data_IF_910223549067
#
_entry.id   IF_910223549067
#
_cell.length_a   1.000
_cell.length_b   1.000
_cell.length_c   1.000
_cell.angle_alpha   90.00
_cell.angle_beta   90.00
_cell.angle_gamma   90.00
#
_symmetry.space_group_name_H-M   'P 1'
#
loop_
_entity.id
_entity.type
_entity.pdbx_description
1 polymer ?
#
# COMPACT_ATOMS: atom_id res chain seq x y z
N UNK A 1 -1.48 19.15 67.46
CA UNK A 1 0.18 19.14 68.25
C UNK A 1 0.69 18.45 66.87
N UNK A 2 1.30 19.23 65.62
CA UNK A 2 1.70 20.93 65.95
C UNK A 2 2.92 20.99 66.26
N UNK A 3 4.15 20.46 65.03
CA UNK A 3 5.57 20.73 65.48
C UNK A 3 6.59 20.61 63.64
N UNK A 4 5.88 21.75 63.12
CA UNK A 4 6.81 22.29 62.27
C UNK A 4 8.29 22.81 63.06
N UNK A 5 9.40 23.19 62.26
CA UNK A 5 10.33 23.85 62.82
C UNK A 5 11.88 23.45 62.26
N UNK A 6 12.55 24.52 61.19
CA UNK A 6 14.36 24.56 61.08
C UNK A 6 15.05 23.58 60.69
N UNK A 7 15.24 23.76 59.43
CA UNK A 7 15.67 25.07 58.71
C UNK A 7 17.05 25.38 59.23
N UNK A 8 18.41 25.54 58.19
CA UNK A 8 20.03 25.65 58.65
C UNK A 8 20.36 25.38 57.49
N UNK A 9 20.70 26.64 56.69
CA UNK A 9 21.83 27.05 55.82
C UNK A 9 22.91 27.24 56.60
N UNK A 10 24.11 26.88 55.68
CA UNK A 10 25.04 28.05 55.27
C UNK A 10 26.63 27.81 55.79
N UNK A 11 27.55 27.58 55.04
CA UNK A 11 29.12 28.48 55.45
C UNK A 11 29.58 26.79 55.90
N UNK A 12 31.22 26.91 54.99
CA UNK A 12 31.67 27.42 54.10
C UNK A 12 33.44 27.34 55.23
N UNK A 13 34.20 26.71 55.04
CA UNK A 13 35.35 26.41 55.22
C UNK A 13 36.60 26.16 54.49
N UNK A 14 37.44 26.76 53.98
CA UNK A 14 38.69 26.54 53.10
C UNK A 14 39.63 25.95 53.62
N UNK A 15 40.41 24.80 53.41
CA UNK A 15 41.94 24.26 53.64
C UNK A 15 42.44 23.06 52.88
N UNK A 16 43.37 23.54 52.35
CA UNK A 16 44.24 22.58 51.84
C UNK A 16 44.63 22.49 50.84
N UNK A 17 45.54 22.91 50.17
CA UNK A 17 46.51 23.23 48.65
C UNK A 17 46.85 21.27 48.83
N UNK A 18 46.85 20.47 47.74
CA UNK A 18 47.16 19.19 47.77
C UNK A 18 47.52 19.57 46.51
N UNK A 19 48.93 20.30 46.06
CA UNK A 19 49.11 20.43 44.51
C UNK A 19 49.88 19.08 43.86
N UNK A 20 48.79 18.34 42.52
CA UNK A 20 48.86 16.96 42.36
C UNK A 20 49.20 17.82 40.87
N UNK A 21 50.57 17.99 40.29
CA UNK A 21 50.86 18.26 38.66
C UNK A 21 50.55 16.97 37.78
N UNK A 22 49.74 16.62 37.47
CA UNK A 22 49.36 15.94 36.39
C UNK A 22 49.85 16.71 35.26
N UNK A 23 50.62 16.72 34.93
CA UNK A 23 51.06 17.76 33.15
C UNK A 23 50.30 16.30 32.35
N UNK A 24 49.52 16.58 32.05
CA UNK A 24 48.60 15.81 30.51
C UNK A 24 48.89 16.53 29.10
N UNK A 25 49.76 16.68 28.08
CA UNK A 25 49.96 17.28 27.18
C UNK A 25 48.88 16.81 26.66
N UNK A 26 47.27 16.63 26.95
CA UNK A 26 46.44 16.64 25.75
C UNK A 26 45.35 17.55 26.21
N UNK A 27 45.05 18.44 24.95
CA UNK A 27 44.32 19.68 25.37
C UNK A 27 43.37 18.80 25.13
N UNK A 28 41.85 19.34 26.33
CA UNK A 28 40.49 18.18 26.58
C UNK A 28 39.90 19.04 25.20
N UNK A 29 39.89 20.06 24.79
CA UNK A 29 39.40 20.56 23.16
C UNK A 29 40.37 19.70 21.36
N UNK A 30 41.05 19.38 22.03
CA UNK A 30 41.58 18.50 20.95
C UNK A 30 40.76 17.01 20.80
N UNK A 31 40.66 16.67 22.32
CA UNK A 31 40.40 15.37 22.62
C UNK A 31 39.10 15.27 22.49
N UNK A 32 37.89 16.74 22.67
CA UNK A 32 36.40 16.93 22.35
C UNK A 32 36.53 16.96 20.77
N UNK A 33 37.57 17.69 19.61
CA UNK A 33 37.17 17.69 18.63
C UNK A 33 37.38 16.33 17.61
N UNK A 34 38.21 15.61 18.06
CA UNK A 34 38.45 14.04 17.47
C UNK A 34 37.62 12.68 18.39
N UNK A 35 36.45 13.30 19.12
CA UNK A 35 35.45 12.56 19.50
C UNK A 35 33.91 12.94 18.86
N UNK A 36 33.88 14.60 18.84
CA UNK A 36 32.78 14.91 18.41
C UNK A 36 32.75 15.83 16.98
N UNK A 37 34.13 16.22 16.41
CA UNK A 37 34.09 16.73 15.20
C UNK A 37 34.18 16.09 13.54
N UNK A 38 33.65 14.82 13.30
CA UNK A 38 33.65 14.11 12.45
C UNK A 38 32.38 12.87 12.53
N UNK A 39 31.16 13.27 12.85
CA UNK A 39 30.04 12.57 12.01
C UNK A 39 28.87 12.78 13.54
N UNK A 40 28.26 13.77 13.29
CA UNK A 40 26.65 13.72 14.30
C UNK A 40 25.79 12.66 14.09
N UNK A 41 25.63 11.77 15.08
CA UNK A 41 24.58 12.18 15.37
C UNK A 41 23.78 11.49 16.79
N UNK A 42 22.92 11.78 17.74
CA UNK A 42 23.04 11.23 19.31
C UNK A 42 22.94 10.13 19.64
N UNK A 43 22.86 9.68 20.93
CA UNK A 43 22.51 8.96 21.46
C UNK A 43 23.25 8.18 22.02
N UNK A 44 24.06 8.31 23.35
CA UNK A 44 24.13 7.57 24.62
C UNK A 44 24.64 6.13 24.54
N UNK A 45 25.92 5.29 24.24
CA UNK A 45 26.34 4.72 24.92
C UNK A 45 27.50 4.43 26.01
N UNK A 46 26.83 3.96 27.22
CA UNK A 46 27.33 4.03 28.30
C UNK A 46 27.82 2.53 29.07
N UNK A 47 29.30 1.94 28.90
CA UNK A 47 28.68 0.94 29.90
C UNK A 47 28.64 -0.57 29.60
N UNK A 48 29.48 -1.52 29.43
CA UNK A 48 28.98 -3.33 28.73
C UNK A 48 28.58 -3.63 29.64
N UNK A 49 27.93 -4.65 29.17
CA UNK A 49 27.09 -6.21 29.15
C UNK A 49 25.88 -6.11 28.97
N UNK A 50 25.80 -7.19 28.30
CA UNK A 50 24.57 -8.27 27.61
C UNK A 50 23.94 -7.51 26.89
N UNK A 51 23.91 -7.82 25.38
CA UNK A 51 22.95 -7.95 24.55
C UNK A 51 23.73 -8.35 23.15
N UNK A 52 24.18 -9.59 23.52
CA UNK A 52 24.71 -11.11 22.22
C UNK A 52 23.58 -11.55 21.98
N UNK A 53 22.48 -11.60 22.15
CA UNK A 53 21.28 -11.98 22.20
C UNK A 53 20.12 -11.73 22.20
N UNK A 54 19.59 -10.34 21.46
CA UNK A 54 18.33 -9.89 21.29
C UNK A 54 18.99 -8.83 19.92
N UNK A 55 18.81 -8.94 18.81
CA UNK A 55 18.92 -8.52 17.67
C UNK A 55 18.33 -9.14 16.44
N UNK A 56 17.38 -9.61 16.17
CA UNK A 56 16.36 -10.27 15.22
C UNK A 56 15.58 -9.49 15.92
N UNK A 57 15.62 -7.72 15.90
CA UNK A 57 14.40 -7.16 15.44
C UNK A 57 13.27 -7.79 14.83
N UNK A 58 12.41 -8.02 15.19
CA UNK A 58 11.09 -8.79 14.45
C UNK A 58 10.85 -7.60 13.51
N UNK A 59 11.33 -7.28 12.32
CA UNK A 59 11.14 -6.21 11.76
C UNK A 59 9.58 -7.06 11.06
N UNK A 60 8.52 -6.27 11.13
CA UNK A 60 7.28 -6.70 10.45
C UNK A 60 7.17 -6.93 9.18
N UNK A 61 7.22 -8.38 9.04
CA UNK A 61 7.29 -8.64 7.35
C UNK A 61 6.40 -7.90 6.16
N UNK A 62 7.12 -6.81 5.67
CA UNK A 62 6.00 -6.36 5.00
C UNK A 62 5.87 -7.31 3.93
N UNK A 63 4.83 -7.26 2.99
CA UNK A 63 4.58 -8.20 2.05
C UNK A 63 3.51 -7.29 1.03
N UNK A 64 4.29 -6.97 0.17
CA UNK A 64 3.58 -5.96 -1.16
C UNK A 64 2.57 -6.79 -2.30
N UNK A 65 1.40 -6.09 -1.92
CA UNK A 65 0.61 -7.37 -2.81
C UNK A 65 0.00 -6.71 -4.08
N UNK A 66 0.15 -7.07 -5.06
CA UNK A 66 -0.44 -6.67 -6.33
C UNK A 66 -1.70 -6.65 -6.59
N UNK A 67 -2.55 -5.96 -7.31
CA UNK A 67 -4.10 -6.38 -7.44
C UNK A 67 -3.96 -5.62 -8.97
N UNK A 68 -4.79 -5.63 -9.19
CA UNK A 68 -5.65 -5.26 -10.40
C UNK A 68 -6.46 -4.41 -9.82
N UNK A 69 -7.13 -3.06 -11.41
CA UNK A 69 -7.94 -2.34 -10.40
C UNK A 69 -9.48 -2.91 -10.08
N UNK A 70 -9.75 -4.23 -10.81
CA UNK A 70 -11.32 -4.86 -11.00
C UNK A 70 -11.39 -6.01 -9.46
N UNK A 71 -9.63 -6.22 -9.21
CA UNK A 71 -9.52 -6.82 -8.01
C UNK A 71 -9.90 -6.36 -6.88
N UNK A 72 -9.17 -5.06 -6.91
CA UNK A 72 -9.59 -4.03 -5.45
C UNK A 72 -10.86 -3.77 -5.39
N UNK A 73 -11.57 -3.33 -6.23
CA UNK A 73 -12.83 -3.02 -6.33
C UNK A 73 -13.69 -4.20 -6.08
N UNK A 74 -13.52 -5.26 -6.03
CA UNK A 74 -14.70 -6.60 -6.07
C UNK A 74 -14.26 -6.94 -4.47
N UNK A 75 -13.02 -6.86 -4.52
CA UNK A 75 -12.41 -7.82 -3.63
C UNK A 75 -12.50 -9.35 -3.87
N UNK A 76 -11.31 -10.24 -3.58
CA UNK A 76 -10.87 -11.12 -3.97
C UNK A 76 -10.09 -11.87 -2.57
N UNK A 77 -9.91 -13.17 -2.51
CA UNK A 77 -9.36 -14.06 -1.72
C UNK A 77 -8.15 -14.19 -2.45
N UNK A 78 -6.54 -13.83 -2.14
CA UNK A 78 -5.51 -14.18 -2.79
C UNK A 78 -4.62 -14.94 -2.02
N UNK A 79 -4.24 -15.78 -2.88
CA UNK A 79 -3.16 -17.05 -1.90
C UNK A 79 -1.52 -16.25 -2.03
N UNK A 80 -0.89 -16.59 -0.82
CA UNK A 80 0.63 -15.68 -0.86
C UNK A 80 1.24 -17.03 -0.39
N UNK A 81 2.45 -17.22 -0.81
CA UNK A 81 3.42 -17.91 -0.14
C UNK A 81 4.89 -17.14 0.79
N UNK A 82 4.58 -16.99 2.43
CA UNK A 82 5.79 -16.78 2.66
C UNK A 82 6.51 -17.65 3.24
N UNK A 83 7.82 -17.17 3.48
CA UNK A 83 8.86 -18.28 4.24
C UNK A 83 8.75 -17.14 5.84
N UNK A 84 8.04 -17.76 7.09
CA UNK A 84 7.87 -17.37 8.26
C UNK A 84 8.84 -18.53 8.74
N UNK A 85 9.41 -17.51 9.79
CA UNK A 85 10.05 -18.22 11.17
C UNK A 85 8.98 -18.91 12.13
N UNK A 86 8.30 -20.56 12.27
CA UNK A 86 6.95 -20.37 12.73
C UNK A 86 7.75 -21.63 14.14
N UNK A 87 6.64 -21.54 15.00
CA UNK A 87 6.76 -23.02 15.87
C UNK A 87 6.70 -24.43 15.47
N UNK A 88 7.78 -24.75 15.54
CA UNK A 88 7.77 -26.01 15.40
C UNK A 88 6.78 -26.77 15.59
N UNK A 89 6.34 -27.74 14.25
CA UNK A 89 4.91 -28.14 14.10
C UNK A 89 5.17 -29.68 15.05
N UNK A 90 6.18 -30.23 14.47
CA UNK A 90 6.56 -31.21 15.03
C UNK A 90 6.73 -31.38 16.80
N UNK A 91 7.15 -30.63 17.54
CA UNK A 91 7.17 -30.51 18.82
C UNK A 91 6.59 -29.35 19.85
N UNK A 92 5.68 -28.76 18.87
CA UNK A 92 5.26 -28.19 18.91
C UNK A 92 5.49 -26.26 20.21
N UNK A 93 7.09 -26.49 19.76
CA UNK A 93 7.69 -25.36 20.74
C UNK A 93 8.72 -26.17 22.05
N UNK A 94 8.21 -27.32 22.58
CA UNK A 94 8.99 -28.00 23.32
C UNK A 94 10.61 -28.66 23.30
N UNK A 95 10.83 -28.09 21.97
CA UNK A 95 12.00 -28.60 21.99
C UNK A 95 12.68 -29.80 21.66
N UNK A 96 12.15 -30.92 22.04
CA UNK A 96 12.34 -32.33 22.82
C UNK A 96 10.93 -33.13 21.07
N UNK A 97 12.08 -34.70 21.23
CA UNK A 97 10.98 -35.02 20.33
C UNK A 97 9.99 -36.00 20.95
N UNK A 98 8.80 -35.77 19.99
CA UNK A 98 7.48 -36.10 20.58
C UNK A 98 7.61 -37.76 21.28
N UNK A 99 6.96 -38.06 22.43
CA UNK A 99 7.04 -39.10 23.20
C UNK A 99 8.26 -39.09 24.38
N UNK A 100 8.95 -37.88 24.10
CA UNK A 100 10.25 -37.56 25.37
C UNK A 100 9.91 -35.90 25.71
N UNK A 101 10.40 -36.26 27.06
CA UNK A 101 9.70 -35.12 27.76
C UNK A 101 11.06 -34.15 28.36
N UNK A 102 11.27 -32.80 28.69
CA UNK A 102 12.26 -32.21 29.48
C UNK A 102 12.15 -32.63 30.32
N UNK A 103 13.78 -32.85 31.32
CA UNK A 103 13.70 -33.16 32.36
C UNK A 103 14.47 -31.90 32.77
N UNK A 104 14.36 -31.83 34.32
CA UNK A 104 14.93 -30.80 34.38
C UNK A 104 16.54 -31.04 34.96
N UNK A 105 17.09 -30.14 34.83
CA UNK A 105 18.66 -30.07 34.82
C UNK A 105 18.84 -30.60 35.94
N UNK A 106 19.85 -31.60 35.84
CA UNK A 106 20.14 -32.15 37.38
C UNK A 106 21.83 -31.29 38.08
N UNK A 107 22.58 -30.55 36.66
CA UNK A 107 23.65 -29.81 37.64
C UNK A 107 23.43 -28.66 37.94
N UNK A 108 21.93 -27.83 37.39
CA UNK A 108 22.07 -26.53 38.30
C UNK A 108 20.31 -26.42 39.06
N UNK A 109 20.22 -27.63 39.42
CA UNK A 109 18.85 -28.26 39.93
C UNK A 109 17.95 -27.23 39.39
N UNK A 110 17.97 -26.84 38.38
CA UNK A 110 16.67 -26.06 37.51
C UNK A 110 17.01 -24.46 37.86
N UNK A 111 17.71 -24.10 38.30
CA UNK A 111 18.64 -22.66 38.46
C UNK A 111 19.14 -21.95 37.16
N UNK A 112 19.07 -22.91 36.23
CA UNK A 112 19.76 -22.43 35.12
C UNK A 112 20.80 -21.70 35.19
N UNK A 113 21.42 -21.61 36.55
CA UNK A 113 23.40 -21.19 36.73
C UNK A 113 23.69 -22.21 37.42
N UNK A 114 25.41 -22.09 37.46
CA UNK A 114 26.08 -22.80 37.66
C UNK A 114 27.35 -21.96 38.47
N UNK A 115 27.41 -22.01 40.23
CA UNK A 115 28.40 -21.18 40.43
C UNK A 115 29.81 -21.87 40.71
N UNK A 116 30.55 -21.24 39.84
CA UNK A 116 32.41 -21.57 39.89
C UNK A 116 32.95 -20.41 40.32
N UNK A 117 33.78 -21.30 41.31
CA UNK A 117 34.73 -21.25 42.31
C UNK A 117 36.10 -21.31 41.97
N UNK A 118 37.24 -19.97 41.89
CA UNK A 118 38.12 -20.53 41.37
C UNK A 118 38.95 -19.43 42.07
N UNK A 119 39.49 -20.14 42.95
CA UNK A 119 40.48 -19.63 44.26
C UNK A 119 39.50 -18.62 45.07
N UNK A 120 39.75 -17.67 45.35
CA UNK A 120 38.85 -16.76 46.57
C UNK A 120 37.53 -15.79 45.88
N UNK A 121 37.35 -16.41 44.55
CA UNK A 121 36.43 -15.67 43.81
C UNK A 121 35.77 -16.72 43.52
N UNK A 122 33.83 -16.60 43.79
CA UNK A 122 33.34 -17.11 43.31
C UNK A 122 32.64 -16.10 42.10
N UNK A 123 31.97 -16.89 41.16
CA UNK A 123 31.31 -16.11 39.89
C UNK A 123 30.40 -16.92 40.00
N UNK A 124 28.70 -16.53 39.57
CA UNK A 124 27.68 -17.32 39.18
C UNK A 124 28.28 -16.81 37.49
N UNK A 125 27.90 -17.99 36.72
CA UNK A 125 27.93 -18.44 35.15
C UNK A 125 26.72 -19.08 35.18
N UNK A 126 26.12 -18.70 33.94
CA UNK A 126 25.06 -19.95 33.03
C UNK A 126 25.32 -21.02 32.91
N UNK A 127 24.76 -22.43 33.35
CA UNK A 127 25.04 -23.69 33.49
C UNK A 127 25.35 -24.41 31.90
N UNK A 128 26.39 -24.53 31.69
CA UNK A 128 27.29 -24.96 30.38
C UNK A 128 26.15 -26.33 30.06
N UNK A 129 25.49 -26.76 30.77
CA UNK A 129 24.19 -28.38 30.65
C UNK A 129 23.37 -27.71 29.78
N UNK A 130 22.38 -26.81 30.73
CA UNK A 130 21.30 -25.91 30.08
C UNK A 130 21.18 -25.15 29.38
N UNK A 131 22.35 -24.38 29.57
CA UNK A 131 22.82 -23.05 28.50
C UNK A 131 21.56 -21.85 29.25
N UNK A 132 20.74 -22.12 30.72
CA UNK A 132 20.19 -20.89 31.18
C UNK A 132 18.65 -21.74 30.79
N UNK A 133 18.68 -22.60 30.46
CA UNK A 133 16.76 -23.19 30.04
C UNK A 133 16.25 -23.96 31.28
N UNK A 134 17.31 -24.05 32.29
CA UNK A 134 16.83 -24.69 33.69
C UNK A 134 15.82 -26.42 33.42
N UNK A 135 16.12 -26.94 32.04
CA UNK A 135 15.42 -28.18 31.73
C UNK A 135 17.11 -28.81 30.49
N UNK A 136 17.03 -29.99 31.00
CA UNK A 136 18.02 -30.79 30.09
C UNK A 136 17.50 -31.36 28.75
N UNK A 137 17.52 -31.29 27.80
CA UNK A 137 16.64 -32.01 26.62
C UNK A 137 17.82 -33.06 25.94
N UNK A 138 17.17 -34.57 26.57
CA UNK A 138 18.32 -35.75 25.66
C UNK A 138 17.88 -36.03 24.31
N UNK A 139 16.60 -35.86 24.03
CA UNK A 139 16.81 -36.33 22.45
C UNK A 139 16.01 -34.99 22.01
N UNK A 140 16.88 -33.89 21.09
CA UNK A 140 16.25 -32.47 20.57
C UNK A 140 15.20 -33.12 19.10
N UNK A 141 14.51 -32.28 19.15
CA UNK A 141 13.69 -32.55 18.08
C UNK A 141 14.22 -32.50 16.58
N UNK A 142 14.30 -33.32 16.11
CA UNK A 142 14.77 -33.56 14.21
C UNK A 142 14.77 -32.34 13.56
N UNK A 143 13.92 -31.81 13.51
CA UNK A 143 13.38 -31.61 12.66
C UNK A 143 13.19 -29.41 12.70
N UNK A 144 13.87 -29.23 14.07
CA UNK A 144 14.46 -27.69 14.49
C UNK A 144 15.32 -27.57 15.47
N UNK A 145 16.41 -28.84 15.40
CA UNK A 145 17.31 -29.10 16.11
C UNK A 145 17.61 -28.30 17.52
N UNK A 146 16.16 -28.61 18.32
CA UNK A 146 16.49 -28.55 19.43
C UNK A 146 15.96 -27.29 19.92
N UNK A 147 15.55 -25.94 18.80
CA UNK A 147 15.69 -24.48 18.51
C UNK A 147 13.84 -24.18 19.09
N UNK A 148 13.27 -25.15 18.68
CA UNK A 148 11.74 -25.43 18.59
C UNK A 148 11.09 -24.10 17.69
N UNK A 149 11.25 -23.67 16.80
CA UNK A 149 11.00 -22.71 15.97
C UNK A 149 11.96 -23.28 14.61
N UNK A 150 11.43 -23.33 13.45
CA UNK A 150 11.74 -23.38 12.21
C UNK A 150 11.27 -22.65 10.85
N UNK A 151 12.10 -22.16 9.83
CA UNK A 151 11.12 -21.40 8.61
C UNK A 151 10.68 -22.61 7.80
N UNK A 152 9.50 -22.19 7.93
CA UNK A 152 8.52 -22.70 7.30
C UNK A 152 7.62 -21.92 5.83
N UNK A 153 7.68 -22.77 4.69
CA UNK A 153 6.93 -21.90 3.36
C UNK A 153 5.06 -22.58 4.09
N UNK A 154 4.76 -21.19 4.12
CA UNK A 154 3.06 -21.26 4.49
C UNK A 154 2.26 -20.43 3.45
N UNK A 155 0.99 -21.30 3.00
CA UNK A 155 0.63 -20.64 1.74
C UNK A 155 -0.42 -19.97 3.16
N UNK A 156 -0.76 -18.73 2.41
CA UNK A 156 -1.41 -18.50 2.92
C UNK A 156 -2.81 -17.08 2.55
N UNK A 157 -4.35 -17.36 2.74
CA UNK A 157 -5.09 -16.85 2.12
C UNK A 157 -5.62 -15.45 2.62
N UNK A 158 -5.11 -14.49 1.98
CA UNK A 158 -5.08 -12.98 2.25
C UNK A 158 -6.45 -12.79 1.47
N UNK A 159 -7.35 -12.85 2.57
CA UNK A 159 -8.63 -11.69 2.29
C UNK A 159 -8.55 -10.19 1.99
N UNK A 160 -8.70 -9.69 0.57
CA UNK A 160 -9.06 -8.31 0.38
C UNK A 160 -10.04 -8.04 0.12
N UNK A 161 -10.51 -6.73 1.17
CA UNK A 161 -11.70 -6.60 1.13
C UNK A 161 -12.05 -5.58 -0.13
N UNK A 162 -13.41 -5.41 -0.27
CA UNK A 162 -13.81 -4.55 -1.85
C UNK A 162 -13.48 -3.06 -1.27
N UNK A 163 -13.09 -2.91 -2.20
CA UNK A 163 -12.90 -0.90 -2.58
C UNK A 163 -11.34 -0.43 -1.83
N UNK A 164 -10.35 -1.56 -1.45
CA UNK A 164 -9.37 -1.05 -1.41
C UNK A 164 -8.57 -0.01 -2.08
N UNK A 165 -7.89 1.02 -1.00
CA UNK A 165 -7.07 1.67 -1.70
C UNK A 165 -5.51 1.12 -2.33
N UNK A 166 -5.07 2.27 -3.14
CA UNK A 166 -3.94 2.14 -3.39
C UNK A 166 -2.71 2.54 -2.02
N UNK A 167 -2.00 1.59 -1.69
CA UNK A 167 -1.20 1.99 -0.96
C UNK A 167 -1.25 1.64 0.97
N UNK A 168 -2.78 0.88 0.82
CA UNK A 168 -3.57 0.84 1.85
C UNK A 168 -2.75 -0.94 2.66
N UNK A 169 -2.31 -0.93 3.76
CA UNK A 169 -1.70 -1.86 4.31
C UNK A 169 -2.88 -2.42 5.48
N UNK A 170 -2.78 -3.72 5.18
CA UNK A 170 -3.50 -4.76 6.16
C UNK A 170 -2.89 -5.04 7.16
N UNK A 171 -2.95 -5.27 8.94
CA UNK A 171 -2.37 -6.22 9.33
C UNK A 171 -3.18 -7.61 9.75
N UNK A 172 -1.94 -8.52 9.82
CA UNK A 172 -2.25 -10.05 9.62
C UNK A 172 -1.93 -11.19 10.49
N UNK A 173 -2.49 -11.51 11.62
CA UNK A 173 -1.37 -12.46 12.43
C UNK A 173 -1.54 -13.97 11.90
N UNK A 174 -0.35 -14.37 11.62
CA UNK A 174 -0.28 -15.83 11.04
C UNK A 174 1.01 -16.82 11.86
N UNK A 175 0.62 -17.98 11.50
CA UNK A 175 1.32 -18.92 12.42
C UNK A 175 0.95 -19.32 13.77
N UNK A 176 1.49 -20.33 14.31
CA UNK A 176 1.25 -20.71 15.55
C UNK A 176 1.70 -19.51 16.53
N UNK A 177 2.91 -19.04 16.26
CA UNK A 177 3.20 -18.34 16.90
C UNK A 177 3.34 -16.64 16.88
N UNK A 178 1.54 -16.82 15.77
CA UNK A 178 0.75 -15.32 16.00
C UNK A 178 1.85 -14.32 15.56
N UNK A 179 2.74 -14.64 14.47
CA UNK A 179 3.58 -13.43 13.95
C UNK A 179 2.81 -12.48 13.28
N UNK A 180 2.74 -10.96 13.37
CA UNK A 180 1.89 -9.74 12.48
C UNK A 180 2.75 -9.66 11.41
N UNK A 181 2.16 -9.99 10.26
CA UNK A 181 2.43 -9.25 9.16
C UNK A 181 1.70 -8.06 8.47
N UNK A 182 2.54 -7.56 7.66
CA UNK A 182 1.96 -6.28 6.68
C UNK A 182 1.55 -6.36 5.63
N UNK A 183 0.79 -6.27 5.10
CA UNK A 183 0.66 -6.61 3.60
C UNK A 183 0.06 -5.07 2.94
N UNK A 184 0.61 -4.49 2.21
CA UNK A 184 0.89 -3.53 2.09
C UNK A 184 -0.06 -3.76 0.36
N UNK A 185 -1.07 -3.48 0.22
CA UNK A 185 -1.76 -3.15 -1.20
C UNK A 185 -1.51 -2.40 -1.97
N UNK A 186 -0.95 -2.57 -3.43
CA UNK A 186 -0.56 -2.24 -4.56
C UNK A 186 -1.39 -2.01 -5.59
N UNK A 187 -2.34 -1.24 -6.11
CA UNK A 187 -3.46 -1.45 -7.05
C UNK A 187 -2.84 -0.80 -8.42
N UNK A 188 -3.28 -1.62 -9.47
CA UNK A 188 -2.40 -1.31 -10.43
C UNK A 188 -3.92 -0.22 -11.52
N UNK A 189 -3.27 0.88 -11.99
CA UNK A 189 -4.46 1.90 -12.75
C UNK A 189 -4.72 0.87 -14.13
N UNK A 190 -5.98 1.07 -13.98
CA UNK A 190 -6.90 0.58 -15.50
C UNK A 190 -6.99 1.39 -16.56
N UNK A 191 -6.91 1.13 -17.81
CA UNK A 191 -7.12 1.93 -18.82
C UNK A 191 -8.47 2.33 -19.32
N UNK A 192 -9.72 1.69 -18.40
CA UNK A 192 -10.92 2.01 -18.63
C UNK A 192 -11.55 2.73 -17.40
N UNK A 193 -10.67 2.78 -16.16
CA UNK A 193 -11.65 3.67 -15.29
C UNK A 193 -10.53 4.59 -14.72
N UNK A 194 -10.84 5.40 -13.74
CA UNK A 194 -9.68 6.40 -13.49
C UNK A 194 -11.04 6.33 -11.82
N UNK A 195 -10.34 6.06 -10.48
CA UNK A 195 -10.56 6.55 -9.59
C UNK A 195 -11.00 7.76 -8.78
N UNK A 196 -11.65 8.16 -8.31
CA UNK A 196 -11.79 9.42 -7.35
C UNK A 196 -12.60 8.96 -6.46
N UNK A 197 -11.79 8.99 -5.24
CA UNK A 197 -12.34 8.43 -3.63
C UNK A 197 -13.55 6.74 -4.04
N UNK A 198 -14.51 6.91 -3.92
CA UNK A 198 -15.57 5.98 -3.71
C UNK A 198 -16.18 5.77 -5.59
N UNK A 199 -15.93 7.09 -6.03
CA UNK A 199 -16.34 7.29 -7.38
C UNK A 199 -15.69 6.81 -8.21
N UNK A 200 -16.29 6.17 -9.35
CA UNK A 200 -15.49 6.06 -11.08
C UNK A 200 -15.47 7.21 -12.08
N UNK A 201 -14.55 7.24 -13.11
CA UNK A 201 -14.82 7.76 -14.38
C UNK A 201 -14.34 6.58 -15.40
N UNK A 202 -15.65 6.93 -16.70
CA UNK A 202 -14.76 6.11 -17.32
C UNK A 202 -15.04 6.88 -18.85
N UNK A 203 -14.60 6.81 -19.62
CA UNK A 203 -14.43 7.13 -20.89
C UNK A 203 -15.38 6.66 -22.00
N UNK A 204 -16.31 7.07 -22.56
CA UNK A 204 -17.38 6.24 -23.56
C UNK A 204 -17.44 7.06 -24.84
N UNK A 205 -17.32 6.46 -26.21
CA UNK A 205 -16.98 7.27 -27.13
C UNK A 205 -18.23 6.58 -27.90
N UNK A 206 -19.11 7.76 -28.58
CA UNK A 206 -20.56 7.95 -29.01
C UNK A 206 -20.00 7.97 -30.72
N UNK A 207 -20.75 8.19 -31.40
CA UNK A 207 -20.35 8.31 -33.28
C UNK A 207 -21.61 9.34 -33.06
N UNK A 208 -21.16 10.11 -33.98
CA UNK A 208 -22.03 11.84 -34.40
C UNK A 208 -23.31 11.70 -34.41
N UNK A 209 -23.50 10.47 -35.02
CA UNK A 209 -25.01 10.09 -35.61
C UNK A 209 -25.93 10.09 -34.12
N UNK A 210 -25.54 9.09 -32.92
CA UNK A 210 -25.69 8.76 -31.56
C UNK A 210 -25.95 10.48 -30.95
N UNK A 211 -24.74 11.19 -31.07
CA UNK A 211 -24.95 12.67 -30.20
C UNK A 211 -25.69 13.41 -30.88
N UNK A 212 -26.24 13.31 -32.06
CA UNK A 212 -27.35 14.05 -32.30
C UNK A 212 -28.43 13.61 -32.26
N UNK A 213 -28.63 12.44 -32.58
CA UNK A 213 -30.19 11.72 -32.54
C UNK A 213 -30.73 10.89 -31.43
N UNK A 214 -29.36 11.08 -30.24
CA UNK A 214 -29.60 10.25 -29.02
C UNK A 214 -29.09 8.50 -29.46
N UNK A 215 -29.90 7.71 -28.79
CA UNK A 215 -29.19 6.13 -29.00
C UNK A 215 -29.61 5.80 -27.50
N UNK A 216 -28.81 4.13 -27.09
CA UNK A 216 -28.22 3.37 -26.50
C UNK A 216 -26.87 3.20 -26.60
N UNK A 217 -25.83 2.83 -25.80
CA UNK A 217 -24.69 2.67 -25.68
C UNK A 217 -24.01 1.79 -24.41
N UNK A 218 -23.78 0.71 -24.66
CA UNK A 218 -23.06 -0.40 -23.53
C UNK A 218 -21.94 0.39 -23.25
N UNK A 219 -21.66 0.03 -22.20
CA UNK A 219 -20.37 0.31 -21.39
C UNK A 219 -20.03 -0.11 -20.12
N UNK A 220 -18.99 -0.74 -20.15
CA UNK A 220 -18.04 -1.29 -18.83
C UNK A 220 -18.29 -0.78 -17.61
N UNK A 221 -18.67 -1.57 -16.42
CA UNK A 221 -18.91 -1.41 -15.15
C UNK A 221 -18.26 -2.15 -14.24
N UNK A 222 -18.04 -1.77 -13.23
CA UNK A 222 -16.88 -2.52 -12.35
C UNK A 222 -17.65 -3.67 -12.37
N UNK A 223 -18.86 -4.25 -12.06
CA UNK A 223 -19.62 -5.54 -11.60
C UNK A 223 -20.01 -6.27 -13.01
N UNK A 224 -21.07 -5.44 -13.18
CA UNK A 224 -21.40 -5.51 -14.78
C UNK A 224 -21.41 -4.69 -15.38
N UNK A 225 -21.56 -4.83 -16.83
CA UNK A 225 -21.48 -4.06 -18.24
C UNK A 225 -23.55 -3.33 -17.86
N UNK A 226 -23.44 -1.99 -18.02
CA UNK A 226 -24.70 -1.25 -18.31
C UNK A 226 -24.80 -0.52 -19.28
N UNK A 227 -26.56 -0.67 -19.53
CA UNK A 227 -26.49 0.23 -21.21
C UNK A 227 -27.05 1.59 -20.60
N UNK A 228 -26.52 2.59 -21.19
CA UNK A 228 -26.77 3.80 -21.11
C UNK A 228 -27.55 4.22 -22.41
N UNK A 229 -28.70 5.57 -21.57
CA UNK A 229 -29.00 6.45 -22.52
C UNK A 229 -28.50 7.29 -23.06
N UNK A 230 -28.23 7.98 -24.45
CA UNK A 230 -27.68 9.15 -24.85
C UNK A 230 -28.75 9.57 -25.29
N UNK A 231 -29.33 10.97 -25.03
CA UNK A 231 -30.15 12.05 -25.13
C UNK A 231 -29.47 12.84 -26.26
N UNK A 232 -30.99 12.96 -26.89
CA UNK A 232 -30.41 13.96 -28.33
C UNK A 232 -29.97 14.88 -28.39
N UNK A 233 -28.42 15.64 -29.15
CA UNK A 233 -27.95 16.90 -28.85
C UNK A 233 -26.89 16.34 -27.39
N UNK A 234 -26.52 15.78 -27.27
CA UNK A 234 -25.09 15.23 -26.41
C UNK A 234 -24.09 15.60 -26.89
N UNK A 235 -23.59 15.96 -26.06
CA UNK A 235 -21.73 17.03 -26.10
C UNK A 235 -20.88 15.85 -26.10
N UNK A 236 -19.32 16.20 -26.23
CA UNK A 236 -18.25 15.49 -26.03
C UNK A 236 -17.69 16.15 -24.65
N UNK A 237 -18.68 16.57 -23.83
CA UNK A 237 -18.19 17.01 -22.34
C UNK A 237 -19.25 16.53 -21.41
N UNK A 238 -20.51 16.40 -21.91
CA UNK A 238 -21.82 15.54 -21.28
C UNK A 238 -21.03 14.66 -20.63
N UNK A 239 -21.43 14.08 -18.92
CA UNK A 239 -21.12 13.63 -18.15
C UNK A 239 -22.44 12.53 -17.27
N UNK A 240 -22.40 12.06 -17.73
CA UNK A 240 -23.34 10.66 -17.53
C UNK A 240 -23.53 10.13 -16.00
N UNK A 241 -24.27 10.46 -14.86
CA UNK A 241 -24.15 9.84 -13.49
C UNK A 241 -24.67 8.31 -13.49
N UNK A 242 -23.89 7.45 -13.00
CA UNK A 242 -24.85 6.30 -12.75
C UNK A 242 -24.71 5.97 -11.54
N UNK A 243 -26.11 5.92 -10.25
CA UNK A 243 -25.90 6.02 -8.99
C UNK A 243 -26.13 4.50 -8.73
N UNK A 244 -24.92 4.41 -7.67
CA UNK A 244 -24.66 3.17 -6.99
C UNK A 244 -23.56 2.44 -7.69
N UNK A 245 -23.06 2.67 -8.82
CA UNK A 245 -22.63 1.63 -9.75
C UNK A 245 -20.83 1.81 -9.68
N UNK A 246 -20.08 2.61 -8.62
CA UNK A 246 -19.14 2.96 -8.24
C UNK A 246 -18.60 2.06 -7.35
N UNK A 247 -17.58 2.35 -6.38
CA UNK A 247 -16.78 1.54 -5.62
C UNK A 247 -17.64 1.40 -4.20
N UNK A 248 -17.99 0.16 -3.40
CA UNK A 248 -18.27 -0.05 -2.10
C UNK A 248 -17.02 1.04 -0.92
N UNK A 249 -18.02 1.98 -0.37
CA UNK A 249 -17.27 3.31 0.47
C UNK A 249 -16.86 1.81 1.85
N UNK A 250 -15.32 2.21 2.14
CA UNK A 250 -14.97 1.64 2.60
C UNK A 250 -15.40 2.18 4.53
N UNK A 251 -15.65 1.25 5.54
CA UNK A 251 -16.50 1.63 6.92
C UNK A 251 -17.95 2.48 6.53
N UNK A 252 -18.52 2.13 5.20
CA UNK A 252 -20.19 3.30 5.48
C UNK A 252 -20.93 1.78 4.34
N UNK A 253 -21.91 1.84 4.75
CA UNK A 253 -22.98 1.09 4.00
C UNK A 253 -23.12 1.66 2.49
N UNK A 254 -23.12 1.23 1.71
CA UNK A 254 -23.70 1.93 0.33
C UNK A 254 -22.36 1.93 -0.83
N UNK A 255 -22.21 2.10 -2.19
CA UNK A 255 -21.49 2.52 -3.18
C UNK A 255 -21.35 4.14 -3.51
N UNK A 256 -20.40 4.29 -4.57
CA UNK A 256 -20.64 5.85 -5.15
C UNK A 256 -20.81 5.80 -6.66
N UNK A 257 -20.70 6.52 -7.37
CA UNK A 257 -21.27 6.11 -8.17
C UNK A 257 -20.31 6.12 -9.37
N UNK A 258 -20.54 5.79 -10.79
CA UNK A 258 -20.34 5.69 -12.14
C UNK A 258 -20.41 7.25 -12.89
N UNK A 259 -19.26 7.68 -12.87
CA UNK A 259 -19.70 9.22 -14.19
C UNK A 259 -18.82 8.38 -15.65
N UNK A 260 -19.85 9.05 -16.27
CA UNK A 260 -19.34 8.53 -17.92
C UNK A 260 -18.94 10.05 -18.88
N UNK A 261 -17.75 9.77 -18.94
CA UNK A 261 -17.96 11.12 -19.74
C UNK A 261 -17.99 10.69 -21.38
N UNK A 262 -18.82 11.41 -22.28
CA UNK A 262 -18.89 10.91 -23.21
C UNK A 262 -18.01 11.63 -24.82
N UNK A 263 -17.34 11.04 -24.82
CA UNK A 263 -16.93 11.68 -26.12
C UNK A 263 -17.19 11.16 -27.93
N UNK A 264 -17.48 12.35 -28.56
CA UNK A 264 -17.92 12.02 -30.07
C UNK A 264 -16.63 12.07 -30.76
N UNK A 265 -16.69 10.39 -31.25
CA UNK A 265 -15.75 10.34 -32.05
C UNK A 265 -15.85 10.52 -33.50
N UNK A 266 -15.49 11.35 -34.12
CA UNK A 266 -15.87 12.23 -35.19
C UNK A 266 -14.56 11.18 -36.15
N UNK A 267 -15.62 10.68 -37.44
CA UNK A 267 -14.96 9.85 -38.77
C UNK A 267 -13.40 10.80 -39.39
N UNK A 268 -12.43 10.15 -39.56
CA UNK A 268 -11.17 10.35 -39.87
C UNK A 268 -11.51 10.51 -41.55
N UNK A 269 -12.21 9.66 -42.02
CA UNK A 269 -12.10 8.79 -43.22
C UNK A 269 -13.59 9.20 -43.62
N UNK A 270 -14.60 9.69 -44.83
CA UNK A 270 -15.96 9.45 -45.17
C UNK A 270 -15.54 9.61 -46.68
N UNK A 271 -16.54 7.87 -46.68
CA UNK A 271 -16.80 7.43 -47.83
C UNK A 271 -17.57 8.84 -48.95
N UNK A 272 -17.42 9.26 -50.26
CA UNK A 272 -18.27 10.13 -51.01
C UNK A 272 -20.17 10.29 -50.56
N UNK A 273 -20.52 8.97 -50.45
CA UNK A 273 -21.93 9.34 -50.00
C UNK A 273 -22.00 9.63 -48.60
N UNK A 274 -20.92 9.41 -47.73
CA UNK A 274 -21.19 9.90 -46.60
C UNK A 274 -20.71 11.84 -46.18
N UNK A 275 -19.55 12.11 -47.43
CA UNK A 275 -19.06 13.23 -47.28
C UNK A 275 -20.77 14.10 -48.34
N UNK A 276 -21.36 13.56 -48.54
CA UNK A 276 -22.25 14.71 -49.61
C UNK A 276 -23.41 14.53 -48.78
N UNK A 277 -23.52 14.04 -47.45
CA UNK A 277 -24.50 13.56 -46.12
C UNK A 277 -24.23 14.56 -45.77
N UNK A 278 -23.23 14.86 -45.03
CA UNK A 278 -22.62 15.79 -44.40
C UNK A 278 -22.69 17.51 -44.81
N UNK A 279 -22.74 17.64 -46.03
CA UNK A 279 -22.30 18.68 -47.06
C UNK A 279 -23.92 19.08 -47.39
N UNK A 280 -25.12 17.95 -47.28
CA UNK A 280 -26.47 18.76 -47.34
C UNK A 280 -26.52 18.85 -46.04
N UNK A 281 -26.05 18.31 -45.03
CA UNK A 281 -26.57 18.95 -43.92
C UNK A 281 -26.14 20.18 -43.39
N UNK A 282 -24.99 20.38 -43.95
CA UNK A 282 -24.12 21.70 -43.24
C UNK A 282 -24.84 23.11 -44.04
N UNK A 283 -25.38 22.40 -45.23
CA UNK A 283 -26.18 24.12 -45.94
C UNK A 283 -27.76 23.95 -44.82
N UNK A 284 -28.02 23.44 -44.41
CA UNK A 284 -29.51 23.27 -43.58
C UNK A 284 -29.13 23.85 -42.31
N UNK A 285 -27.47 23.80 -42.00
CA UNK A 285 -27.16 24.70 -40.24
C UNK A 285 -27.53 25.84 -40.45
N UNK A 286 -28.11 26.34 -39.52
CA UNK A 286 -28.17 27.95 -38.85
C UNK A 286 -27.35 28.58 -38.64
N UNK A 287 -26.49 27.79 -37.33
CA UNK A 287 -25.22 28.62 -36.39
C UNK A 287 -23.84 27.99 -36.20
N UNK A 288 -23.67 28.47 -37.44
CA UNK A 288 -22.44 27.81 -37.96
C UNK A 288 -20.93 28.87 -37.37
N UNK A 289 -20.25 28.69 -36.82
CA UNK A 289 -19.20 29.84 -36.09
C UNK A 289 -18.17 29.72 -37.24
N UNK A 290 -18.13 30.95 -38.15
CA UNK A 290 -17.29 30.96 -39.51
C UNK A 290 -17.51 30.11 -40.93
N UNK A 291 -16.47 29.90 -41.38
CA UNK A 291 -16.31 28.72 -42.85
C UNK A 291 -16.32 27.51 -42.65
N UNK A 292 -17.09 26.86 -43.60
CA UNK A 292 -17.10 25.39 -43.76
C UNK A 292 -16.45 25.34 -44.54
N UNK A 293 -15.28 24.72 -45.16
CA UNK A 293 -14.58 23.75 -46.15
C UNK A 293 -15.74 23.10 -47.50
N UNK A 294 -15.86 24.24 -48.72
CA UNK A 294 -16.57 23.42 -49.88
C UNK A 294 -17.78 24.63 -49.53
N UNK A 295 -18.42 25.21 -48.69
CA UNK A 295 -19.98 25.61 -48.76
C UNK A 295 -19.23 27.22 -48.63
N UNK A 296 -20.65 27.90 -50.02
CA UNK A 296 -19.81 29.29 -50.17
C UNK A 296 -21.78 29.84 -49.74
N UNK A 297 -21.82 30.99 -49.47
CA UNK A 297 -23.16 31.83 -49.66
C UNK A 297 -23.71 32.35 -50.84
N UNK A 298 -24.65 32.25 -51.52
CA UNK A 298 -24.97 32.57 -52.35
C UNK A 298 -25.82 34.00 -52.32
N UNK A 299 -25.74 34.86 -53.44
CA UNK A 299 -26.69 36.22 -52.82
C UNK A 299 -27.61 36.40 -52.30
N UNK A 300 -28.71 35.20 -51.93
CA UNK A 300 -29.86 35.42 -51.27
C UNK A 300 -29.21 34.46 -49.47
N UNK A 301 -27.98 34.94 -49.28
CA UNK A 301 -27.70 34.40 -48.01
C UNK A 301 -27.78 33.01 -47.78
N UNK A 302 -28.19 32.06 -48.73
CA UNK A 302 -28.42 30.90 -48.58
C UNK A 302 -27.32 29.91 -48.47
N UNK A 303 -26.57 28.63 -47.61
CA UNK A 303 -25.41 28.10 -48.13
C UNK A 303 -25.78 27.01 -49.41
N UNK A 304 -24.49 26.99 -50.06
CA UNK A 304 -24.70 25.98 -51.11
C UNK A 304 -23.34 25.45 -51.52
N UNK A 305 -22.89 24.35 -51.52
CA UNK A 305 -21.94 23.26 -51.78
C UNK A 305 -21.39 23.46 -52.50
N UNK A 306 -20.39 23.60 -53.19
CA UNK A 306 -19.65 23.59 -54.88
C UNK A 306 -18.53 22.22 -55.04
N UNK A 307 -18.62 21.31 -53.82
CA UNK A 307 -18.62 20.08 -54.76
C UNK A 307 -19.31 19.21 -55.65
N UNK A 308 -18.58 18.03 -55.81
CA UNK A 308 -18.77 16.88 -56.76
C UNK A 308 -20.62 16.67 -56.40
N UNK A 309 -20.98 17.11 -57.54
CA UNK A 309 -22.87 17.31 -57.36
C UNK A 309 -23.37 16.19 -57.65
N UNK A 310 -23.27 14.69 -57.54
CA UNK A 310 -24.44 13.42 -58.66
C UNK A 310 -24.79 12.85 -56.93
N UNK A 311 -24.21 12.94 -55.92
CA UNK A 311 -25.09 12.77 -54.72
C UNK A 311 -25.66 13.53 -53.95
N UNK A 312 -25.28 14.75 -53.89
CA UNK A 312 -25.70 15.45 -53.15
C UNK A 312 -26.89 16.39 -53.74
N UNK A 313 -27.12 16.59 -55.43
CA UNK A 313 -28.20 16.75 -56.03
C UNK A 313 -29.48 15.76 -56.01
N UNK A 314 -28.88 14.68 -55.98
CA UNK A 314 -29.92 13.36 -55.25
C UNK A 314 -30.54 13.88 -53.70
N UNK A 315 -29.70 13.44 -52.80
CA UNK A 315 -30.30 14.38 -51.94
C UNK A 315 -30.86 15.53 -51.52
N UNK A 316 -30.89 16.53 -51.99
CA UNK A 316 -31.05 17.75 -52.18
C UNK A 316 -32.90 17.73 -52.99
N UNK A 317 -32.73 16.86 -54.16
CA UNK A 317 -34.07 16.05 -54.32
C UNK A 317 -35.14 15.26 -53.68
N UNK A 318 -34.18 14.87 -53.18
CA UNK A 318 -35.22 13.95 -52.06
C UNK A 318 -35.70 14.94 -50.71
N UNK A 319 -34.67 15.99 -50.35
CA UNK A 319 -35.32 16.74 -49.20
C UNK A 319 -36.65 18.19 -50.03
N UNK A 320 -36.51 18.27 -50.58
CA UNK A 320 -37.66 18.73 -51.40
C UNK A 320 -38.83 18.05 -51.46
#
# INVERSE_FOLDING_TARGET
MGREGMGGAGAGANYGNANWNFRSTVDPEELFRNIFGQGGFGGSTDGGGFSEGFGFSSQPQEVIMKLTFSQAARGVNKDIVLKIMDTCTRCNGEKCEPGTKAQKCTYCNGSGMETISTGPFVMRSTCRHCKGSRVLIKTPCTTCDGKGQFAQRQNLTVPVPPGVEDGQTVRMAVGKSKKEIYITFRVEKSDIFERDGADIHSKADISLSQAVLGGTIRIPGIYDDQTVLIEPGSSSHTKIRLKEKGLKKMGSLGYGDQYVHLKVKMPKKLSKQQKALIQAYAELEDDTPGTIHGITYKQDGSKHCVDDQQYLDSIRSAIK
#
